data_IF_691424252336
#
_entry.id   IF_691424252336
#
_cell.length_a   1.000
_cell.length_b   1.000
_cell.length_c   1.000
_cell.angle_alpha   90.00
_cell.angle_beta   90.00
_cell.angle_gamma   90.00
#
_symmetry.space_group_name_H-M   'P 1'
#
loop_
_entity.id
_entity.type
_entity.pdbx_description
1 polymer ?
#
# COMPACT_ATOMS: atom_id res chain seq x y z
N UNK A 1 26.18 -45.56 -57.34
CA UNK A 1 25.32 -44.45 -57.62
C UNK A 1 25.16 -43.59 -56.31
N UNK A 2 25.78 -42.35 -57.30
CA UNK A 2 25.23 -40.66 -56.62
C UNK A 2 23.74 -40.83 -55.58
N UNK A 3 23.68 -39.91 -55.17
CA UNK A 3 24.16 -38.54 -54.57
C UNK A 3 23.72 -37.97 -53.54
N UNK A 4 23.58 -36.77 -53.08
CA UNK A 4 24.34 -36.38 -51.93
C UNK A 4 22.63 -35.47 -50.90
N UNK A 5 22.92 -35.59 -50.03
CA UNK A 5 22.75 -34.25 -48.91
C UNK A 5 21.90 -33.38 -49.47
N UNK A 6 20.64 -33.13 -48.79
CA UNK A 6 19.85 -31.94 -49.18
C UNK A 6 19.45 -31.45 -47.17
N UNK A 7 20.17 -30.71 -46.70
CA UNK A 7 20.01 -29.88 -46.04
C UNK A 7 18.42 -29.11 -46.42
N UNK A 8 17.63 -29.07 -45.51
CA UNK A 8 16.18 -28.39 -45.72
C UNK A 8 16.49 -27.03 -44.27
N UNK A 9 16.77 -25.82 -44.71
CA UNK A 9 16.73 -25.00 -44.49
C UNK A 9 15.02 -23.98 -44.17
N UNK A 10 14.44 -23.48 -43.28
CA UNK A 10 13.78 -22.56 -43.29
C UNK A 10 12.45 -22.94 -42.48
N UNK A 11 11.89 -21.48 -42.09
CA UNK A 11 11.89 -19.92 -41.76
C UNK A 11 11.43 -19.82 -39.85
N UNK A 12 12.49 -18.82 -39.78
CA UNK A 12 11.66 -18.65 -38.05
C UNK A 12 11.15 -16.99 -38.51
N UNK A 13 9.45 -17.35 -38.47
CA UNK A 13 8.97 -16.07 -38.46
C UNK A 13 8.85 -15.63 -37.43
N UNK A 14 9.74 -14.48 -36.88
CA UNK A 14 9.79 -13.51 -35.99
C UNK A 14 8.62 -12.69 -35.99
N UNK A 15 7.33 -12.45 -35.72
CA UNK A 15 6.39 -11.99 -35.34
C UNK A 15 7.01 -10.63 -34.22
N UNK A 16 7.35 -9.79 -34.90
CA UNK A 16 7.73 -8.33 -33.95
C UNK A 16 6.44 -7.39 -33.76
N UNK A 17 5.75 -7.70 -33.21
CA UNK A 17 4.56 -7.37 -32.53
C UNK A 17 5.26 -6.02 -31.66
N UNK A 18 5.40 -4.84 -32.61
CA UNK A 18 5.54 -3.02 -31.51
C UNK A 18 4.73 -2.89 -31.26
N UNK A 19 3.97 -2.93 -30.16
CA UNK A 19 3.06 -2.15 -29.38
C UNK A 19 3.52 -1.11 -28.59
N UNK A 20 3.03 0.17 -29.32
CA UNK A 20 3.26 1.16 -28.65
C UNK A 20 2.84 1.23 -27.30
N UNK A 21 3.23 1.91 -26.40
CA UNK A 21 2.95 2.29 -25.18
C UNK A 21 2.20 3.27 -25.03
N UNK A 22 0.96 3.03 -24.52
CA UNK A 22 0.04 4.43 -24.26
C UNK A 22 0.42 4.93 -22.82
N UNK A 23 0.87 6.16 -23.14
CA UNK A 23 0.41 7.42 -21.76
C UNK A 23 -0.74 6.98 -21.51
N UNK A 24 -0.75 6.50 -19.88
CA UNK A 24 -2.28 6.50 -19.35
C UNK A 24 -2.28 7.79 -18.49
N UNK A 25 -2.60 9.18 -19.28
CA UNK A 25 -2.85 10.03 -18.37
C UNK A 25 -3.70 10.09 -17.01
N UNK A 26 -2.94 9.78 -15.94
CA UNK A 26 -3.76 9.44 -14.64
C UNK A 26 -4.48 10.70 -14.62
N UNK A 27 -5.71 11.18 -14.44
CA UNK A 27 -6.00 12.14 -13.53
C UNK A 27 -6.16 12.68 -12.46
N UNK A 28 -5.37 13.53 -11.80
CA UNK A 28 -5.34 13.79 -9.90
C UNK A 28 -3.77 13.93 -9.87
N UNK A 29 -2.72 13.82 -10.51
CA UNK A 29 -1.47 14.86 -9.58
C UNK A 29 -2.04 15.91 -9.37
N UNK A 30 -2.52 16.52 -8.11
CA UNK A 30 -2.11 17.71 -7.81
C UNK A 30 -1.16 18.66 -7.84
N UNK A 31 -0.66 19.34 -8.40
CA UNK A 31 0.83 19.55 -9.15
C UNK A 31 1.76 19.87 -7.88
N UNK A 32 2.17 18.64 -7.70
CA UNK A 32 3.60 19.35 -6.31
C UNK A 32 4.29 17.58 -6.40
N UNK A 33 5.16 17.85 -5.55
CA UNK A 33 6.08 16.62 -4.97
C UNK A 33 5.27 15.76 -4.01
N UNK A 34 5.18 14.53 -4.39
CA UNK A 34 4.77 13.62 -3.64
C UNK A 34 4.81 13.68 -2.38
N UNK A 35 3.65 13.05 -1.34
CA UNK A 35 3.97 13.20 0.31
C UNK A 35 4.40 11.54 0.46
N UNK A 36 5.18 11.45 1.48
CA UNK A 36 5.05 10.34 2.14
C UNK A 36 4.22 10.02 2.95
N UNK A 37 2.94 8.84 3.59
CA UNK A 37 2.57 8.86 4.36
C UNK A 37 3.19 7.68 5.18
N UNK A 38 3.60 7.47 6.25
CA UNK A 38 4.19 6.24 6.78
C UNK A 38 3.68 6.11 8.18
N UNK A 39 2.93 4.61 8.60
CA UNK A 39 2.02 4.51 9.49
C UNK A 39 2.58 2.74 10.43
N UNK A 40 2.88 2.52 11.30
CA UNK A 40 3.51 1.99 11.91
C UNK A 40 2.62 0.95 13.26
N UNK A 41 2.76 -0.50 13.27
CA UNK A 41 2.06 -1.18 14.05
C UNK A 41 3.12 -1.28 15.19
N UNK A 42 2.52 -1.43 16.46
CA UNK A 42 3.25 -1.51 17.67
C UNK A 42 3.95 -2.98 17.53
N UNK A 43 4.97 -3.69 18.06
CA UNK A 43 5.39 -4.99 18.25
C UNK A 43 4.62 -5.62 19.41
N UNK A 44 4.48 -4.38 21.00
CA UNK A 44 4.04 -5.66 22.00
C UNK A 44 2.73 -5.68 21.91
N UNK A 45 2.32 -7.18 22.43
CA UNK A 45 1.53 -7.75 22.27
C UNK A 45 0.09 -6.80 22.81
N UNK A 46 0.16 -5.76 23.60
CA UNK A 46 -1.25 -5.56 24.76
C UNK A 46 -1.43 -4.53 23.05
N UNK A 47 -1.25 -4.77 22.00
CA UNK A 47 -1.54 -4.09 20.65
C UNK A 47 -2.56 -4.18 20.13
N UNK A 48 -3.30 -5.49 20.52
CA UNK A 48 -3.74 -6.22 19.99
C UNK A 48 -3.08 -7.99 18.96
N UNK A 49 -3.73 -8.84 18.85
CA UNK A 49 -2.75 -9.78 18.49
C UNK A 49 -3.32 -9.97 16.89
N UNK A 50 -4.44 -9.27 16.30
CA UNK A 50 -4.77 -9.23 15.09
C UNK A 50 -4.01 -8.44 13.93
N UNK A 51 -4.07 -8.63 12.88
CA UNK A 51 -3.61 -7.65 11.88
C UNK A 51 -4.30 -6.44 11.69
N UNK A 52 -3.37 -5.57 11.31
CA UNK A 52 -4.21 -4.33 11.15
C UNK A 52 -4.07 -4.16 9.37
N UNK A 53 -5.35 -4.02 8.75
CA UNK A 53 -5.61 -3.44 7.29
C UNK A 53 -5.47 -2.10 7.30
N UNK A 54 -4.50 -1.44 6.14
CA UNK A 54 -4.75 -0.02 6.31
C UNK A 54 -5.41 -0.05 4.78
N UNK A 55 -6.66 0.95 5.29
CA UNK A 55 -7.37 1.27 3.56
C UNK A 55 -7.49 2.44 3.55
N UNK A 56 -6.93 2.79 2.16
CA UNK A 56 -6.75 4.02 1.73
C UNK A 56 -8.11 4.18 0.53
N UNK A 57 -8.54 5.07 0.56
CA UNK A 57 -10.08 5.67 -0.06
C UNK A 57 -10.96 3.90 -0.56
N UNK A 58 -10.93 3.69 0.95
CA UNK A 58 -11.95 2.12 1.26
C UNK A 58 -11.09 0.90 0.49
N UNK A 59 -9.75 1.33 -0.15
CA UNK A 59 -9.24 -0.25 -1.02
C UNK A 59 -8.63 -0.75 0.20
N UNK A 60 -8.00 -2.19 0.80
CA UNK A 60 -6.87 -2.52 1.60
C UNK A 60 -6.05 -2.01 1.23
N UNK A 61 -5.22 -1.27 1.44
CA UNK A 61 -3.71 -0.38 0.73
C UNK A 61 -2.12 -1.91 1.28
N UNK A 62 -2.67 -1.97 2.30
CA UNK A 62 -1.82 -2.80 3.36
C UNK A 62 -2.00 -3.57 4.43
N UNK A 63 -1.24 -4.87 4.86
CA UNK A 63 -1.92 -5.37 5.88
C UNK A 63 -0.08 -5.25 6.69
N UNK A 64 -0.97 -4.58 8.44
CA UNK A 64 0.45 -4.99 9.12
C UNK A 64 0.33 -5.83 10.21
N UNK A 65 1.09 -7.25 10.01
CA UNK A 65 1.33 -7.62 11.52
C UNK A 65 2.40 -6.86 12.40
N UNK A 66 2.28 -7.53 13.59
CA UNK A 66 3.38 -6.80 14.97
C UNK A 66 4.59 -6.41 15.18
N UNK A 67 4.74 -4.98 15.06
CA UNK A 67 6.49 -4.38 14.49
C UNK A 67 6.42 -4.15 13.11
N UNK A 68 5.39 -4.26 12.37
CA UNK A 68 5.39 -3.49 10.54
C UNK A 68 5.43 -2.43 10.95
N UNK A 69 5.94 -1.57 9.52
CA UNK A 69 5.39 -0.51 9.27
C UNK A 69 5.50 -0.38 7.40
N UNK A 70 4.50 0.51 6.70
CA UNK A 70 4.87 0.35 5.79
C UNK A 70 4.49 2.28 5.24
N UNK A 71 4.90 2.40 4.09
CA UNK A 71 4.88 3.44 3.29
C UNK A 71 4.31 3.67 2.68
N UNK A 72 3.64 5.08 2.07
CA UNK A 72 2.95 5.18 0.92
C UNK A 72 3.00 6.43 0.39
N UNK A 73 3.38 6.28 -0.88
CA UNK A 73 3.71 8.02 -1.89
C UNK A 73 2.19 8.38 -2.18
N UNK A 74 1.74 9.60 -1.52
CA UNK A 74 0.30 10.14 -1.89
C UNK A 74 0.80 11.22 -2.30
N UNK A 75 -0.23 11.55 -3.67
CA UNK A 75 -0.11 13.08 -3.92
C UNK A 75 -0.61 13.94 -3.12
N UNK A 76 -0.07 15.04 -3.09
CA UNK A 76 -0.48 16.60 -1.87
C UNK A 76 -1.87 16.35 -1.79
N UNK A 77 -2.43 16.68 -0.53
CA UNK A 77 -3.61 17.04 -0.24
C UNK A 77 -4.65 16.23 0.95
N UNK A 78 -5.86 15.93 0.56
CA UNK A 78 -6.57 14.83 1.72
C UNK A 78 -6.51 13.65 1.45
N UNK A 79 -6.37 12.70 2.11
CA UNK A 79 -6.37 11.38 1.89
C UNK A 79 -7.30 11.01 3.23
N UNK A 80 -8.29 9.82 2.88
CA UNK A 80 -9.28 9.17 3.82
C UNK A 80 -8.30 8.21 4.34
N UNK A 81 -8.08 7.42 5.31
CA UNK A 81 -7.42 6.45 5.97
C UNK A 81 -8.54 5.51 7.24
N UNK A 82 -8.74 4.51 6.89
CA UNK A 82 -9.56 3.42 7.42
C UNK A 82 -9.13 2.33 8.16
N UNK A 83 -8.82 2.12 9.20
CA UNK A 83 -8.07 1.04 10.08
C UNK A 83 -9.32 -0.14 10.41
N UNK A 84 -8.73 -1.32 9.78
CA UNK A 84 -10.00 -2.56 10.72
C UNK A 84 -9.26 -3.92 10.83
N UNK A 85 -8.98 -4.62 11.88
CA UNK A 85 -8.95 -5.81 11.82
C UNK A 85 -8.74 -6.85 10.83
N UNK A 86 -7.87 -7.39 11.01
CA UNK A 86 -7.93 -8.93 9.92
C UNK A 86 -7.47 -10.10 10.34
N UNK A 87 -7.56 -11.10 10.14
CA UNK A 87 -7.15 -12.36 10.27
C UNK A 87 -8.59 -13.31 10.95
N UNK A 88 -8.04 -14.65 10.98
CA UNK A 88 -9.19 -15.16 11.12
C UNK A 88 -9.85 -15.85 12.84
N UNK A 89 -10.90 -16.20 12.61
CA UNK A 89 -11.73 -16.33 14.26
C UNK A 89 -11.85 -14.97 14.97
N UNK A 90 -11.61 -14.76 15.91
CA UNK A 90 -11.78 -13.45 16.88
C UNK A 90 -11.67 -11.85 15.88
N UNK A 91 -10.33 -12.08 14.99
CA UNK A 91 -10.24 -11.12 14.13
C UNK A 91 -11.28 -10.74 12.98
N UNK A 92 -12.29 -11.76 12.76
CA UNK A 92 -12.93 -11.65 11.37
C UNK A 92 -14.43 -10.90 12.37
N UNK A 93 -14.21 -10.76 13.48
CA UNK A 93 -15.36 -9.95 14.45
C UNK A 93 -15.32 -9.00 13.56
N UNK A 94 -17.27 -8.36 13.37
CA UNK A 94 -17.01 -6.74 13.23
C UNK A 94 -16.63 -6.18 14.73
N UNK A 95 -15.55 -4.87 13.72
CA UNK A 95 -15.64 -4.02 14.86
C UNK A 95 -16.42 -3.17 15.75
N UNK A 96 -16.43 -3.03 17.10
CA UNK A 96 -17.48 -2.41 17.73
C UNK A 96 -17.79 -0.62 16.97
N UNK A 97 -16.04 0.12 16.44
CA UNK A 97 -16.34 1.46 15.62
C UNK A 97 -15.35 1.12 14.65
N UNK A 98 -16.06 1.51 13.10
CA UNK A 98 -14.68 1.49 12.35
C UNK A 98 -14.91 3.02 12.00
N UNK A 99 -13.71 3.95 12.45
CA UNK A 99 -13.81 5.32 12.13
C UNK A 99 -12.82 5.48 10.49
N UNK A 100 -13.17 6.50 9.88
CA UNK A 100 -11.81 7.37 8.67
C UNK A 100 -11.32 8.28 9.53
N UNK A 101 -10.38 8.37 9.16
CA UNK A 101 -9.70 9.63 9.42
C UNK A 101 -8.88 10.43 8.63
N UNK A 102 -9.17 11.65 8.25
CA UNK A 102 -9.06 12.09 6.99
C UNK A 102 -7.42 13.12 7.25
N UNK A 103 -6.57 12.49 6.94
CA UNK A 103 -5.11 13.58 6.73
C UNK A 103 -4.84 14.29 5.77
N UNK A 104 -4.40 15.68 6.01
CA UNK A 104 -4.25 16.38 5.45
C UNK A 104 -2.36 16.45 5.05
N UNK A 105 -1.99 16.13 3.56
CA UNK A 105 -0.63 16.01 3.44
C UNK A 105 0.34 16.98 2.70
N UNK A 106 0.83 17.55 3.11
CA UNK A 106 1.79 18.93 2.39
C UNK A 106 2.45 18.37 0.95
N UNK A 107 2.97 19.06 0.23
CA UNK A 107 3.72 18.19 -1.12
C UNK A 107 5.25 18.09 -0.54
N UNK A 108 5.82 17.40 -0.92
CA UNK A 108 7.26 16.02 -0.03
C UNK A 108 7.13 16.12 1.25
N UNK A 109 6.14 16.62 1.87
CA UNK A 109 6.01 15.59 3.15
C UNK A 109 6.41 14.37 3.69
N UNK A 110 7.04 14.56 4.72
CA UNK A 110 7.12 13.02 5.59
C UNK A 110 6.06 13.01 6.54
N UNK A 111 5.16 12.18 6.37
CA UNK A 111 4.07 12.45 8.08
C UNK A 111 4.38 10.40 8.13
N UNK A 112 4.27 10.65 9.75
CA UNK A 112 4.65 9.34 10.48
C UNK A 112 3.31 9.36 11.49
N UNK A 113 2.89 8.14 11.37
CA UNK A 113 2.03 7.54 12.74
C UNK A 113 2.15 6.02 12.93
N UNK A 114 1.39 6.02 14.08
CA UNK A 114 1.24 5.01 14.70
C UNK A 114 -0.16 4.40 14.74
N UNK A 115 -0.45 2.90 14.86
CA UNK A 115 -1.14 2.42 15.45
C UNK A 115 -1.62 2.34 16.65
N UNK A 116 -3.08 3.08 17.21
CA UNK A 116 -3.58 2.68 18.36
C UNK A 116 -4.54 2.21 18.46
N UNK A 117 -5.01 0.94 19.31
CA UNK A 117 -6.11 0.20 19.47
C UNK A 117 -6.88 0.85 20.62
N UNK A 118 -8.55 1.16 21.01
CA UNK A 118 -8.97 1.40 21.93
C UNK A 118 -10.05 0.79 21.90
N UNK A 119 -11.09 0.72 23.23
CA UNK A 119 -12.18 -0.18 23.16
C UNK A 119 -13.26 0.04 22.04
N UNK A 120 -13.10 1.38 21.09
CA UNK A 120 -13.62 1.44 19.96
C UNK A 120 -13.26 1.18 18.99
N UNK A 121 -11.28 0.72 18.74
CA UNK A 121 -11.12 0.19 17.75
C UNK A 121 -9.88 0.62 17.67
N UNK A 122 -9.37 0.50 16.17
CA UNK A 122 -8.13 1.24 15.83
C UNK A 122 -8.22 2.68 15.24
N UNK A 123 -7.35 3.54 15.92
CA UNK A 123 -6.89 4.59 14.89
C UNK A 123 -5.34 5.30 14.73
N UNK A 124 -5.11 6.18 13.89
CA UNK A 124 -3.93 6.53 13.64
C UNK A 124 -3.44 7.90 14.69
N UNK A 125 -2.58 7.41 15.21
CA UNK A 125 -1.95 8.87 16.50
C UNK A 125 -0.35 9.48 15.55
N UNK A 126 -0.08 10.11 15.64
CA UNK A 126 0.56 11.37 14.98
C UNK A 126 1.88 10.60 15.92
N UNK A 127 2.97 10.53 15.30
CA UNK A 127 4.46 10.22 15.77
C UNK A 127 5.08 11.43 16.21
N UNK A 128 5.22 11.67 17.42
CA UNK A 128 5.91 12.74 17.38
C UNK A 128 7.86 12.16 17.57
N UNK A 129 8.42 13.29 15.94
CA UNK A 129 9.55 12.85 15.78
C UNK A 129 10.73 12.98 16.76
N UNK A 130 10.50 14.16 17.97
CA UNK A 130 11.51 14.90 19.18
C UNK A 130 11.62 13.43 20.17
N UNK A 131 10.93 12.68 20.15
CA UNK A 131 10.41 12.50 21.25
C UNK A 131 10.96 10.15 21.27
N UNK A 132 11.66 9.86 20.11
CA UNK A 132 12.55 8.48 20.10
C UNK A 132 13.89 8.87 19.76
N UNK A 133 15.07 10.48 20.20
CA UNK A 133 15.82 10.38 19.91
C UNK A 133 16.66 10.50 21.87
#
# INVERSE_FOLDING_TARGET
>A
MRHPLKLLAGILAFHASVTCAQTINSPGAAGGSPSVLMITRGDTATTSACDVGIYLKNELAARLMAGESVSFNLPPGETTVTLRSLGAGYCSAPMASIKSQSLLLAPGEIKQYRVVQSEQGYFLAPVDLYQDR
#
